data_IF_647669576438
#
_entry.id   IF_647669576438
#
_cell.length_a   1.000
_cell.length_b   1.000
_cell.length_c   1.000
_cell.angle_alpha   90.00
_cell.angle_beta   90.00
_cell.angle_gamma   90.00
#
_symmetry.space_group_name_H-M   'P 1'
#
loop_
_entity.id
_entity.type
_entity.pdbx_description
1 polymer ?
#
# COMPACT_ATOMS: atom_id res chain seq x y z
N UNK A 1 -0.08 41.50 -57.02
CA UNK A 1 -1.28 40.37 -56.08
C UNK A 1 -0.89 39.88 -55.59
N UNK A 2 -1.23 39.66 -54.46
CA UNK A 2 -0.63 38.70 -52.91
C UNK A 2 -1.44 37.30 -53.15
N UNK A 3 -0.94 36.18 -53.00
CA UNK A 3 -0.96 35.18 -53.38
C UNK A 3 -0.45 34.35 -52.19
N UNK A 4 -1.24 33.47 -50.87
CA UNK A 4 -0.76 33.20 -49.83
C UNK A 4 -0.12 32.00 -49.63
N UNK A 5 0.71 32.01 -48.76
CA UNK A 5 1.23 30.47 -48.07
C UNK A 5 -0.10 30.15 -47.81
N UNK A 6 0.24 28.35 -48.32
CA UNK A 6 -0.49 27.45 -47.53
C UNK A 6 0.44 26.12 -47.59
N UNK A 7 1.26 26.37 -45.71
CA UNK A 7 1.70 25.00 -45.68
C UNK A 7 0.57 24.18 -44.78
N UNK A 8 0.76 23.37 -45.33
CA UNK A 8 -0.45 22.42 -44.63
C UNK A 8 0.58 21.21 -44.20
N UNK A 9 0.72 21.47 -42.66
CA UNK A 9 1.28 20.90 -41.44
C UNK A 9 0.36 19.61 -41.55
N UNK A 10 0.72 18.57 -42.01
CA UNK A 10 0.15 17.21 -41.30
C UNK A 10 0.45 17.26 -40.55
N UNK A 11 -0.65 17.43 -39.25
CA UNK A 11 -0.33 16.76 -37.86
C UNK A 11 -0.65 15.13 -37.84
N UNK A 12 0.45 14.53 -38.17
CA UNK A 12 0.46 13.08 -37.77
C UNK A 12 0.11 13.06 -36.39
N UNK A 13 -1.21 13.34 -35.93
CA UNK A 13 -1.47 12.89 -34.30
C UNK A 13 -0.78 11.71 -34.03
N UNK A 14 0.24 11.81 -32.99
CA UNK A 14 0.47 10.84 -31.90
C UNK A 14 -0.63 9.80 -31.37
N UNK A 15 -1.49 9.00 -31.73
CA UNK A 15 -2.36 8.30 -31.07
C UNK A 15 -1.23 7.56 -29.89
N UNK A 16 -1.51 8.33 -28.87
CA UNK A 16 -0.67 7.47 -27.57
C UNK A 16 -2.12 6.52 -27.58
N UNK A 17 -1.84 5.44 -27.57
CA UNK A 17 -2.69 4.35 -26.87
C UNK A 17 -2.97 4.39 -25.55
N UNK A 18 -3.68 5.31 -24.66
CA UNK A 18 -3.63 4.70 -23.24
C UNK A 18 -3.94 3.69 -22.96
N UNK A 19 -2.51 2.92 -22.21
CA UNK A 19 -2.94 1.52 -21.76
C UNK A 19 -3.80 1.27 -20.13
N UNK A 20 -5.17 1.28 -20.52
CA UNK A 20 -6.22 0.92 -19.51
C UNK A 20 -5.66 0.05 -18.79
N UNK A 21 -4.84 0.25 -17.81
CA UNK A 21 -4.29 -1.03 -16.45
C UNK A 21 -5.70 -1.25 -15.69
N UNK A 22 -6.49 -2.77 -15.99
CA UNK A 22 -7.67 -2.74 -15.09
C UNK A 22 -6.92 -2.66 -13.88
N UNK A 23 -7.23 -1.69 -12.98
CA UNK A 23 -7.04 -1.84 -11.09
C UNK A 23 -7.04 -3.23 -11.02
N UNK A 24 -6.24 -4.16 -10.21
CA UNK A 24 -5.77 -5.15 -9.51
C UNK A 24 -7.01 -5.27 -8.39
N UNK A 25 -8.16 -5.87 -9.20
CA UNK A 25 -8.89 -6.52 -7.99
C UNK A 25 -8.45 -6.60 -6.76
N UNK A 26 -9.06 -6.04 -5.92
CA UNK A 26 -8.52 -5.39 -4.43
C UNK A 26 -8.92 -7.04 -3.35
N UNK A 27 -8.03 -7.45 -2.70
CA UNK A 27 -9.03 -8.42 -2.16
C UNK A 27 -8.74 -8.05 -1.05
N UNK A 28 -9.45 -8.58 0.28
CA UNK A 28 -9.67 -8.24 1.31
C UNK A 28 -8.51 -9.45 2.32
N UNK A 29 -7.70 -8.72 3.06
CA UNK A 29 -6.43 -9.76 3.71
C UNK A 29 -6.71 -9.28 5.68
N UNK A 30 -6.58 -10.53 6.92
CA UNK A 30 -6.93 -10.44 7.92
C UNK A 30 -5.94 -10.71 8.52
N UNK A 31 -5.92 -9.69 9.43
CA UNK A 31 -4.06 -9.85 10.16
C UNK A 31 -4.45 -10.11 11.68
N UNK A 32 -3.72 -11.17 12.40
CA UNK A 32 -4.60 -11.50 14.11
C UNK A 32 -3.29 -11.17 14.61
N UNK A 33 -3.27 -10.57 15.93
CA UNK A 33 -2.04 -10.28 16.54
C UNK A 33 -2.21 -10.95 18.15
N UNK A 34 -1.22 -11.21 18.96
CA UNK A 34 -1.57 -11.48 20.36
C UNK A 34 0.02 -11.40 20.98
N UNK A 35 -0.16 -10.03 21.86
CA UNK A 35 0.97 -9.88 22.75
C UNK A 35 0.46 -9.40 23.74
N UNK A 36 1.51 -10.35 24.89
CA UNK A 36 0.82 -9.97 26.18
C UNK A 36 -0.35 -10.08 26.98
N UNK A 37 -1.45 -10.59 26.01
CA UNK A 37 -3.01 -10.86 26.70
C UNK A 37 -4.09 -10.22 25.94
N UNK A 38 -3.52 -8.84 25.10
CA UNK A 38 -3.88 -8.33 24.10
C UNK A 38 -3.97 -8.75 22.73
N UNK A 39 -5.19 -9.08 22.00
CA UNK A 39 -5.19 -9.25 20.94
C UNK A 39 -5.57 -8.25 20.00
N UNK A 40 -5.15 -8.56 19.32
CA UNK A 40 -5.57 -6.96 17.81
C UNK A 40 -5.79 -7.67 16.11
N UNK A 41 -6.90 -7.57 15.81
CA UNK A 41 -7.32 -8.22 13.98
C UNK A 41 -7.08 -6.65 13.52
N UNK A 42 -6.68 -6.96 12.52
CA UNK A 42 -6.72 -5.64 11.13
C UNK A 42 -7.06 -6.51 9.88
N UNK A 43 -7.99 -5.85 9.45
CA UNK A 43 -8.31 -5.88 7.44
C UNK A 43 -7.87 -4.88 6.83
N UNK A 44 -7.65 -5.47 6.00
CA UNK A 44 -6.77 -4.69 4.72
C UNK A 44 -7.06 -5.25 3.00
N UNK A 45 -8.03 -4.13 2.76
CA UNK A 45 -7.81 -4.43 1.51
C UNK A 45 -6.92 -3.80 0.85
N UNK A 46 -5.95 -4.77 -0.41
CA UNK A 46 -5.25 -4.36 -0.92
C UNK A 46 -5.06 -5.00 -2.33
N UNK A 47 -4.50 -4.81 -3.39
CA UNK A 47 -3.60 -5.54 -4.28
C UNK A 47 -3.12 -6.68 -4.02
N UNK A 48 -2.56 -6.34 -3.77
CA UNK A 48 -1.45 -7.59 -3.27
C UNK A 48 -1.42 -8.06 -1.86
N UNK A 49 -0.88 -9.12 -0.98
CA UNK A 49 -1.00 -9.33 0.21
C UNK A 49 0.23 -8.73 1.04
N UNK A 50 1.60 -8.22 0.10
CA UNK A 50 2.49 -7.78 0.70
C UNK A 50 2.25 -5.73 1.26
N UNK A 51 1.31 -5.74 0.44
CA UNK A 51 1.07 -4.20 1.07
C UNK A 51 -0.15 -4.34 1.88
N UNK A 52 -0.78 -5.18 1.89
CA UNK A 52 -1.51 -5.62 3.02
C UNK A 52 -1.17 -6.02 4.27
N UNK A 53 -0.16 -6.46 3.81
CA UNK A 53 0.96 -7.13 5.28
C UNK A 53 2.04 -5.36 5.99
N UNK A 54 2.15 -4.78 5.04
CA UNK A 54 2.85 -3.60 5.84
C UNK A 54 2.32 -2.78 6.61
N UNK A 55 1.40 -2.39 5.52
CA UNK A 55 0.03 -1.85 6.19
C UNK A 55 -0.17 -2.45 7.72
N UNK A 56 -0.66 -3.39 7.96
CA UNK A 56 -1.16 -4.27 9.00
C UNK A 56 0.14 -4.57 10.40
N UNK A 57 1.41 -4.45 9.84
CA UNK A 57 2.42 -4.64 10.09
C UNK A 57 2.72 -3.38 11.01
N UNK A 58 2.65 -1.94 10.51
CA UNK A 58 2.94 -0.91 10.75
C UNK A 58 1.68 -0.43 12.13
N UNK A 59 0.71 -0.98 11.75
CA UNK A 59 -0.60 -0.48 12.55
C UNK A 59 -0.11 -1.35 13.80
N UNK A 60 0.01 -2.59 13.76
CA UNK A 60 0.12 -3.46 14.80
C UNK A 60 1.02 -2.72 15.65
N UNK A 61 2.58 -2.20 15.12
CA UNK A 61 3.85 -1.40 15.71
C UNK A 61 3.35 -0.31 16.33
N UNK A 62 2.21 0.36 16.15
CA UNK A 62 1.84 1.77 16.56
C UNK A 62 0.66 1.47 18.01
N UNK A 63 0.00 0.10 17.85
CA UNK A 63 -1.28 -0.58 18.71
C UNK A 63 -0.31 -0.56 19.65
N UNK A 64 0.63 -1.45 19.75
CA UNK A 64 1.33 -2.36 20.60
C UNK A 64 2.08 -1.54 21.23
N UNK A 65 3.34 0.17 20.58
CA UNK A 65 4.18 0.66 21.08
C UNK A 65 3.69 1.29 21.99
N UNK A 66 2.05 2.17 21.61
CA UNK A 66 1.47 2.96 22.11
C UNK A 66 1.91 4.72 22.09
N UNK A 67 2.04 5.48 23.31
CA UNK A 67 2.69 6.69 23.42
C UNK A 67 4.08 6.63 23.69
N UNK A 68 5.18 7.29 23.16
CA UNK A 68 6.65 7.25 23.52
C UNK A 68 7.66 6.03 22.67
N UNK A 69 8.44 5.93 23.98
CA UNK A 69 9.43 5.35 23.51
C UNK A 69 9.51 3.95 24.35
N UNK A 70 9.70 3.02 24.19
CA UNK A 70 9.61 1.67 24.66
C UNK A 70 11.11 1.15 25.08
N UNK A 71 11.24 0.48 26.28
CA UNK A 71 12.66 -0.09 26.49
C UNK A 71 12.63 -1.33 25.46
N UNK A 72 14.26 -1.59 25.10
CA UNK A 72 14.42 -2.20 23.58
C UNK A 72 13.79 -3.78 23.96
N UNK A 73 13.90 -4.72 24.70
CA UNK A 73 13.39 -6.03 25.10
C UNK A 73 11.70 -5.93 24.69
N UNK A 74 11.42 -4.87 25.41
CA UNK A 74 10.12 -4.38 24.48
C UNK A 74 9.74 -4.11 23.37
N UNK A 75 10.39 -3.45 22.88
CA UNK A 75 10.23 -3.08 21.68
C UNK A 75 10.87 -4.44 20.39
N UNK A 76 11.41 -5.10 20.66
CA UNK A 76 11.72 -6.10 20.27
C UNK A 76 10.37 -7.81 19.84
N UNK A 77 10.21 -7.80 21.42
CA UNK A 77 8.62 -8.19 21.32
C UNK A 77 7.49 -8.10 20.28
N UNK A 78 7.50 -6.56 20.39
CA UNK A 78 5.90 -6.01 19.29
C UNK A 78 7.20 -5.84 17.87
N UNK A 79 8.13 -5.99 17.58
CA UNK A 79 8.64 -6.29 16.74
C UNK A 79 8.69 -7.38 15.93
N UNK A 80 8.64 -8.45 16.92
CA UNK A 80 8.46 -10.38 16.38
C UNK A 80 7.19 -10.72 16.17
N UNK A 81 6.12 -9.91 16.79
CA UNK A 81 4.69 -10.37 16.77
C UNK A 81 4.28 -9.46 15.55
N UNK A 82 4.71 -8.32 15.55
CA UNK A 82 3.80 -7.86 14.37
C UNK A 82 4.46 -8.28 12.50
N UNK A 83 5.59 -8.75 12.78
CA UNK A 83 6.53 -9.58 12.07
C UNK A 83 5.91 -10.81 11.72
N UNK A 84 5.19 -11.50 12.64
CA UNK A 84 4.49 -13.08 12.24
C UNK A 84 3.29 -12.74 12.69
N UNK A 85 2.48 -12.14 12.00
CA UNK A 85 0.87 -12.68 12.39
C UNK A 85 0.25 -13.75 12.13
N UNK A 86 -0.47 -14.32 12.71
CA UNK A 86 -0.88 -15.48 13.40
C UNK A 86 -2.15 -16.25 12.09
N UNK A 87 -2.67 -15.21 11.18
CA UNK A 87 -3.85 -15.91 10.53
C UNK A 87 -5.24 -16.02 11.18
#
# INVERSE_FOLDING_TARGET
>A
MKTLLTIAILAFSCTSFAWKSSEAPSKEYVFKYKLAGQSLEIKRAAASYEDAYEQAAQQCFNFYKGRGPVAEERGLDIIDVCANPRS
#
